data_IF_636671441601
#
_entry.id   IF_636671441601
#
_cell.length_a   1.000
_cell.length_b   1.000
_cell.length_c   1.000
_cell.angle_alpha   90.00
_cell.angle_beta   90.00
_cell.angle_gamma   90.00
#
_symmetry.space_group_name_H-M   'P 1'
#
loop_
_entity.id
_entity.type
_entity.pdbx_description
1 polymer ?
#
# COMPACT_ATOMS: atom_id res chain seq x y z
N UNK A 1 -20.62 -21.01 20.26
CA UNK A 1 -19.46 -20.72 19.57
C UNK A 1 -19.45 -21.18 18.40
N UNK A 2 -20.49 -19.83 17.08
CA UNK A 2 -20.53 -20.14 16.04
C UNK A 2 -19.84 -19.18 14.96
N UNK A 3 -19.42 -19.45 14.39
CA UNK A 3 -18.71 -18.68 13.44
C UNK A 3 -20.23 -18.42 12.04
N UNK A 4 -21.05 -17.20 11.62
CA UNK A 4 -22.34 -16.85 11.18
C UNK A 4 -21.59 -17.41 9.68
N UNK A 5 -20.49 -17.16 9.05
CA UNK A 5 -20.30 -16.98 7.47
C UNK A 5 -19.13 -17.52 7.13
N UNK A 6 -18.75 -17.94 6.30
CA UNK A 6 -17.58 -19.20 5.69
C UNK A 6 -16.55 -17.81 5.38
N UNK A 7 -15.12 -18.92 5.46
CA UNK A 7 -14.31 -17.64 4.89
C UNK A 7 -14.20 -17.30 3.59
N UNK A 8 -14.19 -15.82 3.51
CA UNK A 8 -13.85 -15.25 2.17
C UNK A 8 -15.88 -15.31 1.83
N UNK A 9 -16.83 -15.15 2.79
CA UNK A 9 -17.84 -14.61 2.42
C UNK A 9 -17.93 -12.97 2.38
N UNK A 10 -19.19 -12.06 1.88
CA UNK A 10 -19.13 -10.66 1.71
C UNK A 10 -19.67 -10.41 2.88
N UNK A 11 -19.36 -9.68 3.50
CA UNK A 11 -19.94 -9.06 4.91
C UNK A 11 -20.05 -7.68 4.96
N UNK A 12 -20.65 -6.63 5.89
CA UNK A 12 -21.03 -5.18 5.69
C UNK A 12 -21.26 -4.69 6.99
N UNK A 13 -20.88 -3.58 7.34
CA UNK A 13 -20.84 -2.75 9.14
C UNK A 13 -21.71 -3.51 9.14
N UNK A 14 -22.07 -3.59 10.61
CA UNK A 14 -22.84 -4.32 11.60
C UNK A 14 -23.11 -5.81 10.87
N UNK A 15 -22.82 -6.59 10.60
CA UNK A 15 -23.15 -7.81 10.98
C UNK A 15 -22.11 -8.94 11.59
N UNK A 16 -22.66 -9.71 12.24
CA UNK A 16 -22.00 -10.49 13.14
C UNK A 16 -21.14 -11.42 12.40
N UNK A 17 -19.93 -11.61 13.00
CA UNK A 17 -19.07 -12.30 12.68
C UNK A 17 -19.12 -13.82 13.43
N UNK A 18 -19.14 -13.72 14.66
CA UNK A 18 -18.84 -14.78 15.04
C UNK A 18 -19.20 -14.21 16.91
N UNK A 19 -19.94 -15.43 17.18
CA UNK A 19 -20.14 -15.27 18.94
C UNK A 19 -19.14 -16.00 20.14
N UNK A 20 -18.97 -15.23 20.81
CA UNK A 20 -18.07 -16.16 21.71
C UNK A 20 -16.99 -14.94 21.73
N UNK A 21 -16.13 -15.69 22.31
CA UNK A 21 -14.35 -15.47 23.01
C UNK A 21 -13.80 -15.84 21.83
N UNK A 22 -13.10 -14.80 20.85
CA UNK A 22 -12.27 -14.72 20.00
C UNK A 22 -11.54 -13.41 19.61
N UNK A 23 -10.36 -13.79 19.07
CA UNK A 23 -9.92 -12.05 18.75
C UNK A 23 -10.14 -11.69 17.41
N UNK A 24 -10.30 -10.19 18.07
CA UNK A 24 -10.67 -9.26 16.66
C UNK A 24 -9.34 -9.12 15.88
N UNK A 25 -9.66 -8.65 14.96
CA UNK A 25 -8.51 -8.34 13.73
C UNK A 25 -8.74 -7.24 12.98
N UNK A 26 -8.48 -6.79 12.10
CA UNK A 26 -8.71 -5.79 11.27
C UNK A 26 -9.75 -5.85 11.21
N UNK A 27 -10.23 -4.49 10.94
CA UNK A 27 -11.85 -4.28 10.41
C UNK A 27 -13.14 -5.01 10.92
N UNK A 28 -12.64 -5.15 12.67
CA UNK A 28 -13.56 -5.94 13.34
C UNK A 28 -13.97 -5.31 14.66
N UNK A 29 -15.15 -5.23 15.39
CA UNK A 29 -15.01 -4.75 16.88
C UNK A 29 -15.96 -5.11 17.21
N UNK A 30 -15.89 -5.52 18.73
CA UNK A 30 -16.78 -6.38 19.66
C UNK A 30 -17.78 -5.47 20.26
N UNK A 31 -18.64 -5.74 20.44
CA UNK A 31 -20.25 -5.46 21.41
C UNK A 31 -20.95 -6.84 21.93
N UNK A 32 -21.37 -6.68 22.93
CA UNK A 32 -22.22 -7.18 23.70
C UNK A 32 -21.86 -8.74 23.44
N UNK A 33 -20.45 -9.22 23.48
CA UNK A 33 -20.17 -10.62 23.50
C UNK A 33 -19.95 -11.18 22.16
N UNK A 34 -20.50 -10.21 21.35
CA UNK A 34 -19.98 -10.61 19.40
C UNK A 34 -19.29 -10.06 19.01
N UNK A 35 -18.82 -10.56 17.49
CA UNK A 35 -17.91 -10.12 17.13
C UNK A 35 -18.37 -9.38 15.30
N UNK A 36 -18.57 -8.39 15.52
CA UNK A 36 -19.20 -7.57 14.20
C UNK A 36 -18.02 -6.81 13.30
N UNK A 37 -18.44 -7.28 11.74
CA UNK A 37 -18.03 -6.04 10.91
C UNK A 37 -17.91 -4.64 10.69
N UNK A 38 -16.74 -4.11 10.73
CA UNK A 38 -16.95 -2.31 10.75
C UNK A 38 -16.55 -2.07 9.68
N UNK A 39 -16.20 -2.43 8.43
CA UNK A 39 -16.37 -2.38 7.28
C UNK A 39 -17.07 -3.22 6.24
N UNK A 40 -17.09 -2.85 4.84
CA UNK A 40 -17.79 -3.87 3.68
C UNK A 40 -16.77 -4.54 3.46
N UNK A 41 -15.83 -6.32 3.15
CA UNK A 41 -15.00 -7.19 2.73
C UNK A 41 -15.40 -8.27 2.60
N UNK A 42 -14.00 -9.10 2.88
CA UNK A 42 -14.30 -10.68 3.17
C UNK A 42 -13.61 -10.65 4.41
N UNK A 43 -15.06 -11.74 4.94
CA UNK A 43 -14.41 -12.52 5.92
C UNK A 43 -13.17 -13.37 6.16
N UNK A 44 -12.12 -13.53 7.32
CA UNK A 44 -11.26 -14.57 7.25
C UNK A 44 -11.67 -15.02 8.47
N UNK A 45 -11.39 -16.25 9.03
CA UNK A 45 -11.17 -16.85 10.39
C UNK A 45 -10.10 -17.49 10.21
N UNK A 46 -8.87 -16.88 10.66
CA UNK A 46 -7.42 -17.29 10.77
C UNK A 46 -6.89 -17.63 12.32
N UNK A 47 -6.25 -18.61 12.62
CA UNK A 47 -5.39 -18.74 14.18
C UNK A 47 -6.23 -18.02 15.27
N UNK A 48 -7.75 -18.67 15.40
CA UNK A 48 -8.36 -17.85 16.53
C UNK A 48 -8.71 -16.72 16.57
N UNK A 49 -8.73 -15.70 15.66
CA UNK A 49 -9.09 -14.35 15.21
C UNK A 49 -9.78 -14.33 13.92
N UNK A 50 -10.94 -13.00 14.53
CA UNK A 50 -11.71 -12.78 13.46
C UNK A 50 -11.34 -11.34 12.68
N UNK A 51 -11.30 -11.52 11.07
CA UNK A 51 -10.67 -10.43 10.47
C UNK A 51 -11.35 -9.90 9.20
N UNK A 52 -11.30 -8.46 8.61
CA UNK A 52 -12.84 -8.53 7.67
C UNK A 52 -11.20 -7.82 6.72
N UNK A 53 -11.02 -8.36 5.25
CA UNK A 53 -10.95 -8.29 4.11
C UNK A 53 -11.16 -6.73 3.67
N UNK A 54 -11.17 -5.50 3.87
CA UNK A 54 -12.05 -4.46 3.74
C UNK A 54 -11.60 -4.40 1.74
N UNK A 55 -12.69 -4.09 1.07
CA UNK A 55 -13.01 -4.26 -0.28
C UNK A 55 -12.58 -2.83 -0.63
N UNK A 56 -12.76 -1.90 -0.17
CA UNK A 56 -12.67 -0.41 -0.07
C UNK A 56 -12.05 0.23 1.96
N UNK A 57 -10.77 0.71 1.59
CA UNK A 57 -10.28 1.22 2.72
C UNK A 57 -9.22 2.00 2.12
N UNK A 58 -8.96 3.43 2.51
CA UNK A 58 -8.14 4.10 2.89
C UNK A 58 -7.03 3.61 3.25
N UNK A 59 -5.63 4.53 3.40
CA UNK A 59 -4.48 3.79 3.99
C UNK A 59 -4.46 4.43 5.25
N UNK A 60 -4.00 3.69 6.73
CA UNK A 60 -3.73 4.11 8.01
C UNK A 60 -2.35 3.85 7.99
N UNK A 61 -1.54 4.61 8.25
CA UNK A 61 0.04 4.50 7.93
C UNK A 61 0.10 4.00 9.55
N UNK A 62 1.28 2.91 9.59
CA UNK A 62 1.78 2.17 10.77
C UNK A 62 3.55 2.18 10.56
N UNK A 63 4.05 2.68 11.73
CA UNK A 63 5.33 2.49 11.69
C UNK A 63 5.74 1.48 11.31
N UNK A 64 6.88 1.62 10.43
CA UNK A 64 7.57 0.71 9.30
C UNK A 64 6.80 0.31 8.05
N UNK A 65 5.82 0.85 7.55
CA UNK A 65 5.24 0.79 5.99
C UNK A 65 6.44 1.70 4.88
N UNK A 66 6.54 1.34 4.08
CA UNK A 66 6.90 1.93 3.05
C UNK A 66 5.76 2.78 2.38
N UNK A 67 6.19 3.73 2.11
CA UNK A 67 5.30 4.82 1.26
C UNK A 67 5.58 5.66 0.07
N UNK A 68 5.02 5.85 -0.82
CA UNK A 68 5.45 6.80 -1.89
C UNK A 68 4.47 8.31 -2.06
N UNK A 69 5.65 8.95 -1.80
CA UNK A 69 4.55 10.57 -1.50
C UNK A 69 4.91 11.66 -2.17
N UNK A 70 4.71 12.40 -2.35
CA UNK A 70 4.26 14.12 -3.07
C UNK A 70 4.50 15.02 -2.12
N UNK A 71 6.10 15.74 -2.27
CA UNK A 71 6.22 17.04 -1.05
C UNK A 71 5.54 18.09 -1.85
N UNK A 72 4.48 18.44 -0.80
CA UNK A 72 3.46 19.51 -0.83
C UNK A 72 4.39 20.70 -0.24
N UNK A 73 4.96 21.12 0.41
CA UNK A 73 5.10 21.66 1.04
C UNK A 73 6.77 22.01 2.32
N UNK A 74 7.42 23.03 2.19
CA UNK A 74 8.98 23.22 2.74
C UNK A 74 8.52 23.59 3.89
N UNK A 75 8.57 23.27 4.97
CA UNK A 75 8.63 24.11 6.55
C UNK A 75 10.05 24.05 7.06
N UNK A 76 10.28 24.92 8.21
CA UNK A 76 11.86 25.38 8.62
C UNK A 76 12.16 23.76 9.24
N UNK A 77 13.36 22.91 8.89
CA UNK A 77 13.83 21.92 9.02
C UNK A 77 12.72 20.87 8.54
N UNK A 78 11.81 21.01 8.47
CA UNK A 78 11.22 19.37 7.59
C UNK A 78 10.73 19.91 6.19
N UNK A 79 10.94 18.49 5.47
CA UNK A 79 9.15 18.63 4.35
C UNK A 79 8.10 18.05 4.82
N UNK A 80 6.66 18.72 4.20
CA UNK A 80 5.65 18.41 4.26
C UNK A 80 5.40 17.42 3.36
N UNK A 81 4.85 15.97 2.87
CA UNK A 81 4.50 14.72 2.39
C UNK A 81 3.18 14.19 2.58
N UNK A 82 3.17 14.52 0.65
CA UNK A 82 1.68 13.86 0.83
C UNK A 82 1.93 12.30 0.46
N UNK A 83 1.19 11.44 1.45
CA UNK A 83 0.94 10.02 1.43
C UNK A 83 -0.24 9.38 1.51
N UNK A 84 -1.04 10.29 1.16
CA UNK A 84 -2.78 9.34 0.89
C UNK A 84 -3.33 9.18 1.94
N UNK A 85 -2.79 9.54 3.33
CA UNK A 85 -3.39 9.38 4.76
C UNK A 85 -4.20 11.06 5.26
N UNK A 86 -4.91 10.43 6.03
CA UNK A 86 -5.83 11.69 6.88
C UNK A 86 -4.25 13.26 7.49
N UNK A 87 -3.41 12.54 7.74
CA UNK A 87 -2.22 13.69 8.13
C UNK A 87 -1.36 13.60 6.38
N UNK A 88 -0.80 14.88 6.37
CA UNK A 88 0.51 14.50 5.31
C UNK A 88 1.77 14.06 6.46
N UNK A 89 2.36 13.35 5.63
CA UNK A 89 3.96 13.11 6.33
C UNK A 89 4.92 13.96 6.95
N UNK A 90 5.83 14.15 7.89
CA UNK A 90 6.73 15.04 7.87
C UNK A 90 8.27 14.42 7.53
N UNK A 91 8.65 14.61 6.94
CA UNK A 91 10.19 14.56 6.49
C UNK A 91 11.05 15.24 7.11
N UNK A 92 12.24 15.30 8.68
CA UNK A 92 12.56 15.54 9.07
C UNK A 92 14.09 15.91 8.14
N UNK A 93 15.08 17.03 8.16
CA UNK A 93 16.23 16.89 7.87
C UNK A 93 17.31 16.14 7.95
N UNK A 94 17.19 15.53 9.23
CA UNK A 94 17.88 14.32 10.03
C UNK A 94 17.43 13.31 9.25
N UNK A 95 16.04 13.08 9.14
CA UNK A 95 15.38 11.79 8.13
C UNK A 95 15.85 11.72 7.19
N UNK A 96 16.58 12.64 6.60
CA UNK A 96 16.23 12.93 5.08
C UNK A 96 17.83 13.04 4.56
N UNK A 97 18.97 13.59 5.59
CA UNK A 97 20.20 13.52 4.33
C UNK A 97 20.99 13.28 6.05
N UNK A 98 21.01 12.70 6.99
CA UNK A 98 21.45 12.43 8.27
C UNK A 98 22.52 13.50 8.92
N UNK A 99 22.02 14.37 8.39
CA UNK A 99 22.55 15.65 9.32
C UNK A 99 21.99 16.83 10.11
N UNK A 100 22.27 17.18 10.56
CA UNK A 100 21.54 18.48 11.54
C UNK A 100 21.24 19.64 10.79
N UNK A 101 19.62 20.55 11.05
CA UNK A 101 19.68 21.33 10.36
C UNK A 101 20.03 22.88 10.92
N UNK A 102 20.67 23.43 9.58
CA UNK A 102 21.13 24.49 9.64
C UNK A 102 20.17 25.53 9.27
N UNK A 103 20.43 27.50 9.70
CA UNK A 103 19.38 28.19 9.09
C UNK A 103 19.99 28.33 7.38
N UNK A 104 20.63 28.18 7.11
CA UNK A 104 22.10 28.45 5.40
C UNK A 104 21.84 27.34 4.92
N UNK A 105 21.07 26.09 5.52
CA UNK A 105 20.44 24.78 4.79
C UNK A 105 19.60 25.31 3.43
N UNK A 106 20.04 25.49 2.49
CA UNK A 106 19.10 25.20 1.10
C UNK A 106 18.33 23.51 0.98
N UNK A 107 17.47 23.66 1.27
CA UNK A 107 16.39 22.38 1.68
C UNK A 107 15.80 21.73 -0.27
N UNK A 108 15.86 23.70 -0.83
CA UNK A 108 15.61 22.62 -2.41
C UNK A 108 16.22 22.29 -2.84
N UNK A 109 17.39 22.24 -2.57
CA UNK A 109 18.45 20.99 -3.20
C UNK A 109 18.03 19.68 -3.05
N UNK A 110 17.86 19.03 -1.54
CA UNK A 110 17.18 17.86 -1.25
C UNK A 110 16.38 17.53 -2.26
N UNK A 111 15.17 18.22 -1.89
CA UNK A 111 13.65 17.87 -1.96
C UNK A 111 13.13 19.29 -2.35
N UNK A 112 12.35 19.55 -3.58
CA UNK A 112 11.54 20.68 -3.86
C UNK A 112 9.98 19.98 -3.91
N UNK A 113 9.32 20.80 -4.29
CA UNK A 113 7.67 21.26 -3.89
C UNK A 113 7.53 20.25 -5.56
N UNK A 114 6.57 19.13 -5.16
CA UNK A 114 5.91 18.50 -6.44
C UNK A 114 7.19 17.50 -6.47
N UNK A 115 8.47 17.18 -5.95
CA UNK A 115 9.32 15.94 -5.94
C UNK A 115 8.40 14.69 -5.55
N UNK A 116 9.04 13.76 -5.82
CA UNK A 116 8.20 12.34 -5.32
C UNK A 116 9.32 11.21 -4.48
N UNK A 117 8.79 10.85 -4.03
CA UNK A 117 9.72 10.29 -2.47
C UNK A 117 9.12 9.09 -2.29
N UNK A 118 9.79 7.81 -2.31
CA UNK A 118 9.95 6.60 -1.61
C UNK A 118 10.55 6.91 -0.18
N UNK A 119 9.55 6.82 1.01
CA UNK A 119 9.95 6.93 2.53
C UNK A 119 9.92 5.96 3.27
N UNK A 120 9.84 5.51 4.17
CA UNK A 120 9.67 4.70 4.94
C UNK A 120 8.73 5.43 6.62
N UNK A 121 8.06 5.49 7.22
CA UNK A 121 7.12 5.89 8.17
C UNK A 121 8.22 5.00 9.38
N UNK A 122 8.69 6.01 10.21
CA UNK A 122 9.60 5.89 11.30
C UNK A 122 9.64 5.70 12.52
N UNK A 123 8.19 6.68 12.97
CA UNK A 123 7.19 7.32 13.63
C UNK A 123 6.14 7.41 13.22
N UNK A 124 5.15 7.84 14.17
CA UNK A 124 4.16 8.30 14.46
C UNK A 124 3.93 9.37 15.77
N UNK A 125 3.71 10.64 15.21
CA UNK A 125 3.60 11.39 16.64
C UNK A 125 2.39 11.18 17.72
N UNK A 126 1.87 11.87 18.48
CA UNK A 126 1.09 12.43 19.39
C UNK A 126 -0.18 13.15 18.43
N UNK A 127 -0.05 13.50 17.46
CA UNK A 127 -1.25 14.06 16.88
C UNK A 127 -1.29 13.72 15.69
N UNK A 128 -0.73 12.28 15.47
CA UNK A 128 -1.35 10.87 14.60
C UNK A 128 -0.38 11.44 13.20
N UNK A 129 0.27 12.31 13.15
CA UNK A 129 1.33 12.49 12.03
C UNK A 129 2.37 11.64 12.14
N UNK A 130 2.68 10.98 10.69
CA UNK A 130 3.58 10.30 10.48
C UNK A 130 5.02 10.94 9.92
N UNK A 131 6.39 10.62 10.52
CA UNK A 131 7.32 10.90 10.41
C UNK A 131 7.92 9.88 9.49
N UNK A 132 8.53 10.86 8.57
CA UNK A 132 8.96 10.07 7.50
C UNK A 132 10.65 10.07 7.32
N UNK A 133 11.34 8.87 6.64
CA UNK A 133 12.44 8.39 6.37
C UNK A 133 12.46 8.23 5.06
N UNK A 134 13.85 9.03 4.32
CA UNK A 134 14.37 8.51 3.40
C UNK A 134 16.12 7.48 3.20
N UNK A 135 16.02 7.68 4.22
CA UNK A 135 17.64 6.89 5.08
C UNK A 135 17.16 5.58 4.47
N UNK A 136 17.95 4.92 3.66
CA UNK A 136 18.02 3.14 3.18
C UNK A 136 18.11 3.18 2.46
N UNK A 137 17.85 1.70 2.03
CA UNK A 137 18.33 1.04 0.76
C UNK A 137 16.94 1.04 0.35
N UNK A 138 17.20 1.33 -1.25
CA UNK A 138 15.49 1.66 -1.80
C UNK A 138 14.70 2.68 -1.45
N UNK A 139 15.30 3.91 -0.55
CA UNK A 139 14.39 5.00 -0.27
C UNK A 139 15.04 6.21 -0.69
N UNK A 140 14.65 7.20 -0.80
CA UNK A 140 15.07 8.61 -1.47
C UNK A 140 14.04 9.05 -2.86
N UNK A 141 14.37 10.25 -3.10
CA UNK A 141 13.58 11.13 -4.56
C UNK A 141 13.23 10.14 -5.96
N UNK A 142 12.48 10.15 -6.44
CA UNK A 142 12.15 9.41 -7.14
C UNK A 142 12.14 10.31 -8.45
N UNK A 143 13.16 9.61 -10.09
CA UNK A 143 13.82 10.36 -11.12
C UNK A 143 12.79 10.12 -11.93
N UNK A 144 12.72 8.84 -12.08
CA UNK A 144 11.79 7.76 -13.49
C UNK A 144 10.93 7.37 -13.01
N UNK A 145 10.06 6.89 -14.02
CA UNK A 145 9.37 5.93 -13.83
C UNK A 145 7.59 6.27 -13.73
N UNK A 146 6.65 5.09 -13.70
CA UNK A 146 5.41 5.83 -13.56
C UNK A 146 4.65 5.19 -12.57
N UNK A 147 3.85 6.24 -11.61
CA UNK A 147 3.01 6.31 -10.58
C UNK A 147 1.56 5.99 -10.57
N UNK A 148 1.03 4.51 -10.21
CA UNK A 148 -0.36 4.54 -10.46
C UNK A 148 -0.65 4.38 -8.65
N UNK A 149 -1.95 4.85 -9.02
CA UNK A 149 -2.71 5.22 -7.73
C UNK A 149 -3.27 3.32 -7.55
N UNK A 150 -3.93 2.63 -6.40
CA UNK A 150 -3.83 1.39 -6.11
C UNK A 150 -4.51 1.03 -4.96
N UNK A 151 -6.07 0.30 -4.93
CA UNK A 151 -6.66 0.37 -3.15
C UNK A 151 -5.77 -0.28 -2.49
N UNK A 152 -5.35 0.52 -1.17
CA UNK A 152 -4.56 -0.04 -0.02
C UNK A 152 -4.80 -1.28 0.29
N UNK A 153 -6.03 -1.38 1.01
CA UNK A 153 -6.33 -2.80 1.14
C UNK A 153 -6.07 -3.90 0.16
N UNK A 154 -6.04 -3.86 -0.90
CA UNK A 154 -5.74 -5.19 -2.03
C UNK A 154 -3.84 -5.14 -1.89
N UNK A 155 -3.25 -4.52 -1.22
CA UNK A 155 -2.15 -4.11 -1.59
C UNK A 155 -1.71 -6.21 -1.26
N UNK A 156 -1.82 -6.64 0.00
CA UNK A 156 -1.20 -8.16 0.07
C UNK A 156 -1.99 -8.89 -1.05
N UNK A 157 -2.64 -8.74 -2.04
CA UNK A 157 -3.55 -9.55 -2.27
C UNK A 157 -2.74 -9.42 -4.30
N UNK A 158 -2.08 -8.20 -4.47
CA UNK A 158 -1.16 -7.71 -5.40
C UNK A 158 0.81 -8.37 -5.10
N UNK A 159 0.81 -8.51 -4.07
CA UNK A 159 2.36 -9.08 -3.42
C UNK A 159 1.93 -10.51 -3.87
N UNK A 160 0.95 -11.21 -3.51
CA UNK A 160 0.89 -12.58 -3.21
C UNK A 160 1.35 -13.45 -2.20
N UNK A 161 1.06 -14.24 -2.01
CA UNK A 161 2.16 -15.38 -0.85
C UNK A 161 3.44 -15.49 -1.36
N UNK A 162 4.46 -14.97 -0.28
CA UNK A 162 5.85 -14.98 -0.31
C UNK A 162 6.64 -13.74 -1.56
N UNK A 163 5.25 -13.16 -2.01
CA UNK A 163 5.61 -11.76 -3.37
C UNK A 163 5.57 -13.37 -4.69
N UNK A 164 5.12 -14.18 -4.59
CA UNK A 164 4.53 -14.77 -6.30
C UNK A 164 3.88 -14.32 -6.97
N UNK A 165 3.02 -13.42 -6.63
CA UNK A 165 2.21 -12.58 -8.06
C UNK A 165 2.58 -11.31 -8.09
N UNK A 166 3.89 -10.56 -7.57
CA UNK A 166 4.69 -9.36 -7.82
C UNK A 166 5.54 -10.14 -8.73
N UNK A 167 6.61 -11.13 -8.54
CA UNK A 167 7.51 -11.53 -8.89
C UNK A 167 7.24 -12.21 -10.60
N UNK A 168 5.88 -12.69 -10.73
CA UNK A 168 5.49 -12.98 -11.95
C UNK A 168 5.43 -12.23 -12.94
N UNK A 169 4.64 -10.68 -12.22
CA UNK A 169 4.92 -9.52 -13.07
C UNK A 169 6.06 -9.19 -13.35
N UNK A 170 6.78 -8.96 -12.28
CA UNK A 170 8.07 -8.82 -13.08
C UNK A 170 8.80 -9.37 -13.56
N UNK A 171 9.06 -10.32 -13.96
CA UNK A 171 9.63 -11.73 -14.40
C UNK A 171 8.94 -11.64 -16.11
N UNK A 172 7.68 -11.54 -15.90
CA UNK A 172 7.16 -11.23 -17.20
C UNK A 172 7.34 -10.00 -18.42
N UNK A 173 7.05 -9.00 -17.53
CA UNK A 173 7.01 -7.43 -17.81
C UNK A 173 8.37 -6.99 -17.87
N UNK A 174 9.27 -7.70 -17.24
CA UNK A 174 10.45 -7.01 -17.01
C UNK A 174 10.38 -5.48 -16.73
N UNK A 175 9.98 -4.90 -15.56
CA UNK A 175 9.75 -3.82 -15.07
C UNK A 175 9.81 -4.37 -13.54
N UNK A 176 10.86 -3.27 -12.97
CA UNK A 176 10.80 -3.21 -11.47
C UNK A 176 9.15 -2.44 -10.90
N UNK A 177 8.84 -2.68 -9.90
CA UNK A 177 7.85 -2.00 -9.00
C UNK A 177 8.24 -1.72 -7.43
N UNK A 178 7.71 -0.60 -7.13
CA UNK A 178 7.85 -0.24 -5.76
C UNK A 178 6.59 -0.48 -5.26
N UNK A 179 6.03 -1.20 -4.34
CA UNK A 179 5.07 -0.62 -3.89
C UNK A 179 5.03 0.04 -2.24
N UNK A 180 4.39 1.10 -2.59
CA UNK A 180 4.03 1.73 -1.26
C UNK A 180 2.46 1.09 -0.17
N UNK A 181 2.37 1.15 0.46
CA UNK A 181 1.56 0.09 1.48
C UNK A 181 0.25 1.70 1.40
N UNK A 182 0.43 2.74 0.78
CA UNK A 182 -0.59 4.18 0.92
C UNK A 182 -1.29 3.80 -0.65
N UNK A 183 -1.14 2.59 -1.35
CA UNK A 183 -1.69 2.38 -2.37
C UNK A 183 -0.89 3.07 -3.56
N UNK A 184 -0.08 4.14 -3.13
CA UNK A 184 1.20 4.57 -4.20
C UNK A 184 1.70 3.39 -4.85
N UNK A 185 2.05 2.97 -6.39
CA UNK A 185 3.06 2.17 -6.43
C UNK A 185 3.96 2.84 -8.29
N UNK A 186 5.20 2.24 -7.82
CA UNK A 186 6.00 3.27 -8.52
C UNK A 186 6.79 1.76 -9.61
N UNK A 187 6.29 1.95 -10.78
CA UNK A 187 6.42 1.30 -12.12
C UNK A 187 7.69 1.76 -12.57
N UNK A 188 8.80 0.77 -12.93
CA UNK A 188 9.89 1.32 -13.88
C UNK A 188 10.39 -0.14 -14.49
N UNK A 189 9.99 0.65 -16.35
CA UNK A 189 10.55 -0.55 -16.75
C UNK A 189 11.61 0.21 -18.17
N UNK A 190 12.15 -0.67 -19.11
CA UNK A 190 13.33 -0.33 -19.22
C UNK A 190 12.44 0.69 -20.79
N UNK A 191 11.27 0.58 -20.98
CA UNK A 191 10.89 0.91 -22.11
C UNK A 191 9.39 1.15 -21.78
N UNK A 192 8.81 2.63 -22.23
CA UNK A 192 7.35 2.67 -21.37
C UNK A 192 6.41 1.49 -22.20
N UNK A 193 6.37 0.54 -23.13
CA UNK A 193 5.39 -0.26 -23.38
C UNK A 193 5.57 -1.34 -22.28
N UNK A 194 7.02 -1.56 -21.62
CA UNK A 194 6.81 -2.48 -20.18
C UNK A 194 5.98 -1.96 -19.07
N UNK A 195 6.25 -0.67 -18.67
CA UNK A 195 5.41 -0.05 -18.24
C UNK A 195 3.77 -0.31 -18.39
N UNK A 196 3.79 0.38 -19.36
CA UNK A 196 2.14 0.57 -19.93
C UNK A 196 1.61 -1.11 -19.38
N UNK A 197 2.15 -2.30 -19.28
CA UNK A 197 1.83 -3.97 -19.77
C UNK A 197 1.54 -4.01 -18.33
N UNK A 198 2.79 -3.35 -16.89
CA UNK A 198 2.34 -3.94 -15.88
C UNK A 198 1.41 -3.05 -15.31
N UNK A 199 0.96 -1.85 -16.11
CA UNK A 199 0.04 -1.05 -15.12
C UNK A 199 -1.32 -1.93 -15.80
N UNK A 200 -1.65 -1.98 -16.89
CA UNK A 200 -2.76 -2.84 -17.36
C UNK A 200 -3.13 -4.30 -16.60
N UNK A 201 -1.77 -4.98 -15.77
CA UNK A 201 -1.67 -5.84 -14.99
C UNK A 201 -1.78 -5.87 -13.89
N UNK A 202 -2.03 -4.80 -13.63
CA UNK A 202 -1.75 -4.29 -12.02
C UNK A 202 -2.99 -3.82 -11.61
N UNK A 203 -4.05 -3.31 -12.77
CA UNK A 203 -5.56 -2.99 -12.72
C UNK A 203 -6.01 -3.95 -12.71
N UNK A 204 -5.87 -5.12 -13.49
CA UNK A 204 -6.60 -6.08 -13.58
C UNK A 204 -6.61 -7.04 -12.17
N UNK A 205 -5.61 -7.08 -11.66
CA UNK A 205 -5.55 -7.76 -10.06
C UNK A 205 -5.89 -7.26 -9.20
N UNK A 206 -6.20 -5.06 -9.39
CA UNK A 206 -6.89 -4.45 -8.48
C UNK A 206 -8.50 -5.08 -8.46
N UNK A 207 -9.01 -5.05 -9.87
CA UNK A 207 -9.87 -5.13 -10.03
C UNK A 207 -10.81 -6.61 -9.71
N UNK A 208 -9.82 -7.55 -9.91
CA UNK A 208 -10.07 -9.26 -9.42
C UNK A 208 -10.01 -9.31 -8.12
N UNK A 209 -9.21 -9.13 -7.22
CA UNK A 209 -8.69 -9.05 -6.12
C UNK A 209 -9.91 -10.19 -5.25
N UNK A 210 -10.95 -10.02 -5.14
CA UNK A 210 -11.98 -10.79 -4.89
C UNK A 210 -12.10 -12.09 -5.43
N UNK A 211 -11.68 -12.20 -6.59
CA UNK A 211 -11.75 -13.53 -7.08
C UNK A 211 -10.53 -14.33 -7.14
N UNK A 212 -11.38 -15.94 -6.82
CA UNK A 212 -10.32 -17.06 -6.84
C UNK A 212 -9.92 -17.61 -8.24
N UNK A 213 -8.40 -18.12 -7.66
CA UNK A 213 -7.46 -18.25 -9.24
C UNK A 213 -7.19 -17.85 -10.14
N UNK A 214 -6.98 -16.24 -9.48
CA UNK A 214 -6.36 -14.80 -10.00
C UNK A 214 -5.07 -15.37 -10.54
N UNK A 215 -3.87 -15.86 -10.00
CA UNK A 215 -2.66 -16.44 -10.04
C UNK A 215 -2.88 -16.51 -11.67
N UNK A 216 -3.60 -17.19 -12.47
CA UNK A 216 -3.81 -18.14 -13.45
C UNK A 216 -4.65 -17.37 -14.57
N UNK A 217 -5.51 -16.94 -13.94
CA UNK A 217 -6.28 -15.44 -15.46
C UNK A 217 -5.30 -14.59 -15.56
N UNK A 218 -4.38 -13.63 -14.12
CA UNK A 218 -3.30 -12.93 -14.51
C UNK A 218 -2.02 -13.58 -15.30
N UNK A 219 -1.85 -15.03 -15.49
CA UNK A 219 -0.99 -15.54 -16.45
C UNK A 219 -1.32 -15.66 -17.69
N UNK A 220 -2.20 -15.63 -17.94
CA UNK A 220 -3.07 -15.77 -19.55
C UNK A 220 -3.24 -14.85 -19.74
N UNK A 221 -3.55 -13.91 -18.79
CA UNK A 221 -3.71 -12.03 -19.53
C UNK A 221 -2.22 -12.02 -20.27
N UNK A 222 -1.18 -12.05 -18.92
CA UNK A 222 0.16 -11.43 -19.69
C UNK A 222 0.81 -12.47 -20.71
N UNK A 223 0.11 -13.37 -21.54
CA UNK A 223 0.60 -14.51 -22.21
C UNK A 223 -0.43 -13.61 -23.59
N UNK A 224 -1.21 -13.28 -23.28
CA UNK A 224 -1.97 -12.77 -24.57
C UNK A 224 -1.65 -10.66 -25.19
N UNK A 225 -1.33 -10.14 -23.59
CA UNK A 225 -0.57 -8.96 -23.83
C UNK A 225 0.68 -9.41 -24.88
N UNK A 226 1.59 -9.93 -24.45
CA UNK A 226 2.75 -10.36 -25.12
C UNK A 226 2.83 -10.61 -26.92
N UNK A 227 1.47 -11.39 -27.05
CA UNK A 227 1.26 -11.59 -28.19
C UNK A 227 0.55 -10.66 -29.42
N UNK A 228 0.30 -9.57 -28.29
CA UNK A 228 -0.80 -8.87 -29.39
C UNK A 228 0.95 -7.83 -29.57
N UNK A 229 1.62 -7.29 -28.61
CA UNK A 229 2.65 -6.47 -28.95
C UNK A 229 3.90 -6.88 -29.98
N UNK A 230 4.12 -8.14 -30.66
CA UNK A 230 4.91 -8.28 -31.05
C UNK A 230 4.69 -8.67 -32.73
#
# INVERSE_FOLDING_TARGET
MSELFETRDLVIPGDVLFEGRVKTGDNTHRADGKVFASRIGLVTYNRGMVSVIALEAGFNPLTGDQVIGQVKDIRIGRWMVDIDAAEDGALNVIDAIDAQFRTDFDMTRVLDIGDTVVAKIVDIDRRRTPILSILGRDLGRVNEGFIMRFTPSKIPRLIGKKGSMINMIFNQTGSNVVIGQNGRILIHGRTREQEKMAVKVITKVENEAHISGLTSRVKEYLRLLKEENR
#
